data_IF_373790060584
#
_entry.id   IF_373790060584
#
_cell.length_a   1.000
_cell.length_b   1.000
_cell.length_c   1.000
_cell.angle_alpha   90.00
_cell.angle_beta   90.00
_cell.angle_gamma   90.00
#
_symmetry.space_group_name_H-M   'P 1'
#
loop_
_entity.id
_entity.type
_entity.pdbx_description
1 polymer ?
#
# COMPACT_ATOMS: atom_id res chain seq x y z
N UNK A 1 19.52 6.23 16.46
CA UNK A 1 18.18 6.72 16.08
C UNK A 1 17.86 7.86 14.85
N UNK A 2 18.97 7.63 14.09
CA UNK A 2 19.38 8.24 12.59
C UNK A 2 19.41 7.29 11.22
N UNK A 3 18.72 6.23 11.26
CA UNK A 3 19.29 5.74 9.97
C UNK A 3 17.64 5.32 9.50
N UNK A 4 16.48 5.89 10.19
CA UNK A 4 14.91 5.57 10.04
C UNK A 4 14.56 6.33 9.28
N UNK A 5 15.17 7.85 9.46
CA UNK A 5 14.45 9.18 8.52
C UNK A 5 15.03 9.34 7.15
N UNK A 6 16.14 8.76 6.78
CA UNK A 6 16.61 8.89 5.57
C UNK A 6 16.27 7.31 4.21
N UNK A 7 15.27 7.17 4.80
CA UNK A 7 14.41 5.99 3.94
C UNK A 7 12.89 6.86 3.62
N UNK A 8 13.06 7.38 4.85
CA UNK A 8 11.62 8.06 4.79
C UNK A 8 11.42 9.45 3.95
N UNK A 9 12.71 9.91 3.58
CA UNK A 9 12.82 11.42 3.01
C UNK A 9 13.48 10.47 1.29
N UNK A 10 14.01 9.79 0.92
CA UNK A 10 13.70 8.76 0.27
C UNK A 10 12.39 8.64 -0.92
N UNK A 11 11.63 8.26 -0.38
CA UNK A 11 10.08 7.46 -0.76
C UNK A 11 9.66 8.82 -0.61
N UNK A 12 9.52 9.91 0.19
CA UNK A 12 8.99 10.83 -0.15
C UNK A 12 9.70 12.12 -1.36
N UNK A 13 10.80 12.21 -1.40
CA UNK A 13 11.66 12.06 -3.13
C UNK A 13 11.64 11.71 -3.73
N UNK A 14 11.09 10.23 -3.90
CA UNK A 14 10.84 9.85 -5.15
C UNK A 14 9.39 9.52 -5.60
N UNK A 15 8.26 9.76 -4.54
CA UNK A 15 6.86 10.72 -5.12
C UNK A 15 7.22 12.21 -5.30
N UNK A 16 7.54 12.79 -5.01
CA UNK A 16 7.96 14.22 -5.42
C UNK A 16 8.84 14.18 -6.90
N UNK A 17 9.86 13.42 -7.31
CA UNK A 17 10.77 13.43 -8.49
C UNK A 17 9.81 13.09 -9.69
N UNK A 18 8.51 12.09 -9.26
CA UNK A 18 8.02 11.73 -10.41
C UNK A 18 7.10 13.08 -10.81
N UNK A 19 6.71 13.73 -9.57
CA UNK A 19 5.44 14.82 -9.98
C UNK A 19 6.45 15.87 -10.82
N UNK A 20 7.55 15.88 -11.13
CA UNK A 20 8.48 16.88 -11.62
C UNK A 20 9.44 16.71 -12.60
N UNK A 21 8.76 15.39 -13.66
CA UNK A 21 9.24 15.10 -14.84
C UNK A 21 9.06 16.41 -16.26
N UNK A 22 10.10 17.40 -16.17
CA UNK A 22 10.06 18.54 -17.58
C UNK A 22 10.05 17.31 -18.82
N UNK A 23 8.83 17.91 -19.33
CA UNK A 23 8.98 17.61 -20.43
C UNK A 23 9.74 18.23 -21.78
N UNK A 24 10.88 17.27 -21.87
CA UNK A 24 11.83 17.41 -22.70
C UNK A 24 11.24 16.67 -23.86
N UNK A 25 10.80 17.71 -25.09
CA UNK A 25 10.31 17.44 -26.64
C UNK A 25 11.16 16.24 -27.08
N UNK A 26 11.05 15.47 -27.76
CA UNK A 26 11.65 14.55 -28.50
C UNK A 26 11.53 15.46 -29.76
N UNK A 27 13.00 15.48 -30.16
CA UNK A 27 13.73 15.81 -31.15
C UNK A 27 13.70 15.21 -32.03
N UNK A 28 13.20 15.08 -33.21
CA UNK A 28 13.47 14.42 -34.43
C UNK A 28 15.06 14.03 -34.83
N UNK A 29 15.08 12.74 -35.31
CA UNK A 29 15.97 11.88 -35.59
C UNK A 29 15.66 10.93 -36.94
N UNK A 30 15.92 11.71 -38.12
CA UNK A 30 16.33 10.97 -39.17
C UNK A 30 15.77 10.15 -40.38
N UNK A 31 15.23 10.74 -40.93
CA UNK A 31 14.82 10.36 -42.66
C UNK A 31 15.51 9.79 -43.10
N UNK A 32 15.25 8.37 -43.21
CA UNK A 32 16.02 7.21 -44.72
C UNK A 32 15.69 8.09 -45.90
N UNK A 33 16.65 7.93 -46.78
CA UNK A 33 17.07 8.54 -48.10
C UNK A 33 15.50 7.53 -49.06
N UNK A 34 14.93 8.82 -49.83
CA UNK A 34 14.02 8.44 -50.84
C UNK A 34 14.74 7.78 -52.18
N UNK A 35 14.42 6.92 -52.58
CA UNK A 35 14.59 6.14 -54.13
C UNK A 35 14.15 7.12 -55.38
N UNK A 36 15.33 7.62 -56.00
CA UNK A 36 15.11 8.17 -57.56
C UNK A 36 14.53 7.34 -58.15
N UNK A 37 13.95 7.70 -59.19
CA UNK A 37 13.46 7.81 -60.35
C UNK A 37 12.34 8.24 -61.40
N UNK A 38 12.84 9.37 -62.40
CA UNK A 38 11.92 9.85 -63.25
C UNK A 38 11.99 8.62 -64.04
N UNK A 39 10.90 9.06 -65.08
CA UNK A 39 10.92 10.15 -65.59
C UNK A 39 9.23 10.26 -66.26
N UNK A 40 9.30 11.59 -67.27
CA UNK A 40 8.07 12.35 -67.74
C UNK A 40 6.72 12.37 -67.90
N UNK A 41 6.28 13.85 -68.12
CA UNK A 41 5.55 14.96 -68.08
C UNK A 41 5.10 14.32 -69.29
N UNK A 42 3.28 15.09 -69.28
CA UNK A 42 3.27 15.54 -70.61
C UNK A 42 2.17 16.66 -69.85
N UNK A 43 2.30 17.77 -70.58
CA UNK A 43 1.47 19.20 -70.91
C UNK A 43 0.32 18.87 -70.44
N UNK A 44 -0.56 19.55 -70.09
CA UNK A 44 -1.52 20.13 -69.70
C UNK A 44 -2.29 21.39 -69.33
N UNK A 45 -2.40 22.35 -70.16
CA UNK A 45 -3.24 22.81 -70.58
C UNK A 45 -4.03 23.69 -69.05
N UNK A 46 -3.75 25.15 -69.21
CA UNK A 46 -4.06 26.30 -68.03
C UNK A 46 -5.88 26.05 -68.12
N UNK A 47 -6.63 25.72 -67.49
CA UNK A 47 -8.11 26.00 -67.52
C UNK A 47 -8.19 26.67 -65.88
N UNK A 48 -8.45 28.32 -65.91
CA UNK A 48 -8.79 29.40 -64.88
C UNK A 48 -9.89 28.50 -64.43
N UNK A 49 -9.85 27.75 -63.09
CA UNK A 49 -11.10 27.72 -62.13
C UNK A 49 -11.01 28.74 -61.43
N UNK A 50 -12.73 29.40 -61.46
CA UNK A 50 -12.64 30.63 -60.31
C UNK A 50 -11.94 30.43 -59.29
N UNK A 51 -11.63 31.15 -58.41
CA UNK A 51 -11.08 31.46 -56.83
C UNK A 51 -12.62 31.23 -56.45
N UNK A 52 -13.06 29.65 -55.90
CA UNK A 52 -13.93 29.97 -54.80
C UNK A 52 -13.36 29.93 -53.43
N UNK A 53 -13.92 31.56 -53.42
CA UNK A 53 -13.62 31.86 -51.55
C UNK A 53 -13.80 30.67 -50.29
N UNK A 54 -12.42 30.33 -50.53
CA UNK A 54 -12.39 29.45 -49.14
C UNK A 54 -13.36 29.20 -48.02
N UNK A 55 -14.13 28.79 -47.31
CA UNK A 55 -15.25 29.62 -45.73
C UNK A 55 -14.01 29.89 -45.07
N UNK A 56 -14.08 30.88 -44.78
CA UNK A 56 -12.86 31.26 -43.33
C UNK A 56 -13.24 30.62 -42.20
N UNK A 57 -12.20 29.60 -42.03
CA UNK A 57 -11.37 28.81 -41.50
C UNK A 57 -12.29 29.30 -39.56
N UNK A 58 -12.79 28.77 -39.62
CA UNK A 58 -13.58 29.52 -38.05
C UNK A 58 -12.53 29.42 -37.15
N UNK A 59 -12.10 30.55 -36.36
CA UNK A 59 -11.01 30.90 -35.65
C UNK A 59 -11.44 29.96 -34.24
N UNK A 60 -10.24 28.24 -34.69
CA UNK A 60 -10.11 27.36 -33.90
C UNK A 60 -9.81 28.18 -32.11
N UNK A 61 -11.36 28.17 -31.41
CA UNK A 61 -11.56 28.53 -30.25
C UNK A 61 -10.51 27.80 -29.68
N UNK A 62 -9.53 28.59 -29.00
CA UNK A 62 -8.32 27.82 -28.22
C UNK A 62 -8.63 26.60 -27.20
N UNK A 63 -7.72 25.87 -27.30
CA UNK A 63 -8.07 24.40 -26.20
C UNK A 63 -8.31 24.85 -25.25
N UNK A 64 -9.78 24.12 -24.66
CA UNK A 64 -9.68 24.68 -23.12
C UNK A 64 -8.50 24.17 -22.16
N UNK A 65 -8.22 24.83 -20.98
CA UNK A 65 -6.99 24.54 -20.38
C UNK A 65 -7.20 23.13 -19.97
N UNK A 66 -5.48 22.47 -20.96
CA UNK A 66 -5.37 21.12 -20.72
C UNK A 66 -4.82 20.89 -19.51
N UNK A 67 -4.74 22.16 -18.82
CA UNK A 67 -4.24 21.53 -16.99
C UNK A 67 -5.17 20.07 -16.24
N UNK A 68 -4.31 19.56 -15.71
CA UNK A 68 -4.91 18.64 -14.94
C UNK A 68 -6.07 19.15 -13.79
N UNK A 69 -6.13 20.62 -13.64
CA UNK A 69 -7.61 20.83 -13.06
C UNK A 69 -8.57 21.33 -14.22
N UNK A 70 -8.36 21.59 -15.19
CA UNK A 70 -9.01 22.22 -16.30
C UNK A 70 -9.32 20.65 -16.53
N UNK A 71 -8.93 19.39 -16.89
CA UNK A 71 -9.40 18.59 -17.47
C UNK A 71 -10.40 18.40 -16.34
N UNK A 72 -10.43 17.93 -14.90
CA UNK A 72 -10.84 17.59 -14.27
C UNK A 72 -12.16 18.50 -14.02
N UNK A 73 -12.38 19.42 -14.07
CA UNK A 73 -13.66 20.20 -13.48
C UNK A 73 -14.54 20.25 -15.34
N UNK A 74 -14.06 19.95 -16.34
CA UNK A 74 -14.56 19.71 -17.50
C UNK A 74 -14.93 18.16 -17.84
N UNK A 75 -14.53 17.21 -17.03
CA UNK A 75 -14.55 15.50 -17.13
C UNK A 75 -16.20 15.27 -16.51
N UNK A 76 -16.44 14.66 -17.79
CA UNK A 76 -18.19 14.03 -17.97
C UNK A 76 -18.07 13.50 -16.02
N UNK A 77 -19.62 13.53 -15.77
CA UNK A 77 -20.04 13.13 -14.06
C UNK A 77 -19.48 12.06 -13.92
N UNK A 78 -19.48 10.80 -14.57
CA UNK A 78 -18.97 9.66 -14.36
C UNK A 78 -17.41 9.54 -14.51
N UNK A 79 -16.93 10.12 -14.84
CA UNK A 79 -15.32 9.96 -14.71
C UNK A 79 -14.69 10.98 -13.82
N UNK A 80 -15.16 12.08 -13.18
CA UNK A 80 -15.36 12.73 -12.41
C UNK A 80 -15.21 11.92 -11.02
N UNK A 81 -16.92 11.58 -11.03
CA UNK A 81 -16.50 10.30 -9.49
C UNK A 81 -15.77 9.60 -9.61
N UNK A 82 -14.92 8.72 -10.76
CA UNK A 82 -13.99 8.21 -10.50
C UNK A 82 -12.46 8.79 -10.20
N UNK A 83 -12.44 9.82 -10.85
CA UNK A 83 -11.46 10.51 -10.14
C UNK A 83 -11.13 11.27 -8.77
N UNK A 84 -12.13 11.34 -8.39
CA UNK A 84 -12.31 11.61 -6.70
C UNK A 84 -12.60 10.43 -5.72
N UNK A 85 -13.10 9.64 -6.31
CA UNK A 85 -13.30 8.03 -5.60
C UNK A 85 -11.45 7.12 -5.77
N UNK A 86 -10.52 8.01 -6.54
CA UNK A 86 -9.58 7.58 -6.49
C UNK A 86 -8.43 8.22 -5.65
N UNK A 87 -8.89 9.48 -6.05
CA UNK A 87 -8.38 10.46 -4.76
C UNK A 87 -8.35 10.35 -3.51
N UNK A 88 -9.97 10.37 -3.11
CA UNK A 88 -10.27 9.53 -1.67
C UNK A 88 -9.60 7.80 -1.50
N UNK A 89 -8.85 7.13 -2.19
CA UNK A 89 -8.73 5.72 -2.01
C UNK A 89 -6.91 6.21 -2.00
N UNK A 90 -6.61 7.15 -2.73
CA UNK A 90 -4.96 7.68 -2.08
C UNK A 90 -5.15 8.40 -0.62
N UNK A 91 -5.69 9.11 -0.44
CA UNK A 91 -5.84 9.73 0.87
C UNK A 91 -6.00 8.66 2.33
N UNK A 92 -6.97 7.86 1.86
CA UNK A 92 -7.13 6.88 2.92
C UNK A 92 -6.02 5.59 3.03
N UNK A 93 -5.07 5.50 1.32
CA UNK A 93 -3.91 4.73 1.91
C UNK A 93 -2.99 5.46 2.69
N UNK A 94 -2.42 7.14 2.87
CA UNK A 94 -1.68 7.26 3.59
C UNK A 94 -2.34 7.49 5.19
N UNK A 95 -3.56 7.78 5.26
CA UNK A 95 -4.06 7.71 6.70
C UNK A 95 -3.56 6.45 6.80
N UNK A 96 -3.61 5.09 6.85
CA UNK A 96 -3.63 3.63 7.06
C UNK A 96 -2.44 3.41 7.09
N UNK A 97 -1.56 4.02 6.40
CA UNK A 97 0.07 3.91 6.70
C UNK A 97 0.45 3.99 8.03
N UNK A 98 -0.17 5.93 7.79
CA UNK A 98 0.81 6.68 9.07
C UNK A 98 0.17 6.02 10.52
N UNK A 99 -1.24 5.70 10.23
CA UNK A 99 -1.77 5.11 11.76
C UNK A 99 -1.02 3.52 11.94
N UNK A 100 -0.87 2.67 11.12
CA UNK A 100 -0.79 1.50 11.18
C UNK A 100 1.20 1.42 11.45
N UNK A 101 1.89 2.99 10.62
CA UNK A 101 3.70 2.46 11.20
C UNK A 101 3.70 2.89 12.34
N UNK A 102 2.74 3.82 13.16
CA UNK A 102 2.69 3.90 14.49
C UNK A 102 2.14 2.81 15.51
N UNK A 103 1.16 2.72 14.99
CA UNK A 103 0.90 1.45 15.91
C UNK A 103 1.96 0.26 15.97
N UNK A 104 2.30 -0.06 15.01
CA UNK A 104 3.48 -1.60 14.98
C UNK A 104 4.83 -1.07 15.57
N UNK A 105 5.27 0.66 15.60
CA UNK A 105 6.55 0.66 16.03
C UNK A 105 6.21 0.79 17.46
N UNK A 106 4.71 0.87 18.10
CA UNK A 106 4.47 1.00 19.72
C UNK A 106 4.86 -0.45 20.13
N UNK A 107 4.23 -1.52 19.19
CA UNK A 107 4.26 -2.96 19.65
C UNK A 107 5.14 -3.52 19.19
N UNK A 108 6.11 -3.21 18.55
CA UNK A 108 7.34 -3.79 18.65
C UNK A 108 8.48 -3.23 19.84
N UNK A 109 7.99 -2.12 19.65
CA UNK A 109 9.25 -1.29 20.82
C UNK A 109 8.64 -2.33 22.53
N UNK A 110 7.55 -2.25 22.88
CA UNK A 110 6.89 -2.95 23.74
C UNK A 110 7.18 -4.21 24.16
N UNK A 111 7.07 -5.02 22.77
CA UNK A 111 7.36 -6.34 22.80
C UNK A 111 9.13 -6.82 22.98
N UNK A 112 9.09 -5.97 22.06
CA UNK A 112 11.20 -6.40 22.35
C UNK A 112 11.75 -6.05 23.70
N UNK A 113 11.10 -5.08 24.45
CA UNK A 113 11.40 -4.92 25.97
C UNK A 113 10.92 -5.91 26.56
N UNK A 114 9.72 -6.42 26.72
CA UNK A 114 9.19 -7.63 27.40
C UNK A 114 10.66 -8.59 27.28
N UNK A 115 10.48 -9.21 26.09
CA UNK A 115 11.74 -10.44 25.50
C UNK A 115 13.29 -10.05 25.94
N UNK A 116 13.52 -8.46 26.02
CA UNK A 116 14.65 -8.71 26.88
C UNK A 116 14.55 -8.82 28.61
N UNK A 117 13.68 -8.31 29.13
CA UNK A 117 13.60 -8.60 30.73
C UNK A 117 13.02 -10.16 31.20
N UNK A 118 11.94 -10.93 29.57
CA UNK A 118 11.79 -12.40 29.74
C UNK A 118 13.41 -13.05 30.11
N UNK A 119 13.99 -12.38 29.11
CA UNK A 119 15.58 -13.00 28.92
C UNK A 119 16.31 -13.28 30.26
N UNK A 120 16.02 -12.08 31.35
CA UNK A 120 17.16 -12.39 32.06
C UNK A 120 16.64 -12.52 33.74
N UNK A 121 14.98 -13.00 33.32
CA UNK A 121 14.17 -13.78 34.68
C UNK A 121 14.54 -14.90 34.88
N UNK A 122 15.04 -15.55 35.37
CA UNK A 122 15.10 -16.92 36.68
C UNK A 122 13.65 -17.36 36.70
N UNK A 123 12.71 -16.75 36.86
CA UNK A 123 11.47 -17.49 37.47
C UNK A 123 10.73 -16.63 36.73
N UNK A 124 9.36 -17.35 36.55
CA UNK A 124 7.74 -17.20 36.35
C UNK A 124 7.40 -15.58 37.34
N UNK A 125 7.25 -15.76 38.40
CA UNK A 125 7.21 -14.96 39.53
C UNK A 125 8.05 -13.33 39.43
N UNK A 126 9.23 -14.05 39.37
CA UNK A 126 10.08 -12.55 38.90
C UNK A 126 9.84 -12.01 37.79
N UNK A 127 9.91 -12.46 36.65
CA UNK A 127 9.36 -11.92 35.52
C UNK A 127 7.80 -11.61 35.63
N UNK A 128 7.32 -11.95 36.54
CA UNK A 128 5.77 -11.22 36.53
C UNK A 128 5.24 -9.88 37.07
N UNK A 129 6.62 -9.89 38.12
CA UNK A 129 6.63 -8.98 39.12
C UNK A 129 7.40 -7.62 38.07
N UNK A 130 8.00 -7.74 37.00
CA UNK A 130 9.07 -6.69 36.33
C UNK A 130 8.22 -6.42 35.17
N UNK A 131 7.34 -7.05 34.55
CA UNK A 131 6.49 -6.88 33.42
C UNK A 131 5.10 -6.02 33.95
N UNK A 132 4.60 -6.91 35.15
CA UNK A 132 3.30 -5.37 35.73
C UNK A 132 2.08 -6.47 35.45
N UNK A 133 0.90 -5.94 35.39
CA UNK A 133 -0.36 -6.07 35.11
C UNK A 133 -0.52 -5.28 33.54
N UNK A 134 0.50 -5.46 32.57
CA UNK A 134 0.25 -5.14 31.49
C UNK A 134 -0.39 -5.38 30.39
N UNK A 135 -1.22 -4.78 29.50
CA UNK A 135 -2.54 -5.26 28.66
C UNK A 135 -1.87 -5.55 27.43
N UNK A 136 -0.24 -5.84 27.46
CA UNK A 136 0.66 -6.27 26.09
C UNK A 136 0.34 -7.24 25.47
N UNK A 137 0.98 -8.39 24.78
CA UNK A 137 0.92 -9.58 24.68
C UNK A 137 2.01 -10.60 25.36
N UNK A 138 2.94 -9.78 25.69
CA UNK A 138 3.84 -10.18 26.55
C UNK A 138 3.19 -11.17 27.78
N UNK A 139 2.52 -10.09 28.28
CA UNK A 139 2.27 -9.74 29.97
C UNK A 139 0.45 -10.88 29.69
N UNK A 140 -0.45 -11.27 28.76
CA UNK A 140 -1.33 -11.71 28.54
C UNK A 140 -0.96 -13.41 28.27
N UNK A 141 0.57 -13.54 27.84
CA UNK A 141 1.55 -14.88 27.98
C UNK A 141 2.01 -15.36 28.81
N UNK A 142 2.31 -14.45 29.81
CA UNK A 142 2.96 -14.83 31.28
C UNK A 142 1.52 -14.86 32.08
N UNK A 143 0.31 -14.39 31.75
CA UNK A 143 -0.80 -14.64 33.25
C UNK A 143 -1.62 -15.73 32.79
N UNK A 144 -1.88 -16.24 31.14
CA UNK A 144 -1.72 -17.46 31.11
C UNK A 144 -1.21 -18.55 31.34
N UNK A 145 0.26 -18.47 31.76
CA UNK A 145 1.08 -19.55 32.34
C UNK A 145 1.00 -19.63 33.32
N UNK A 146 1.03 -18.50 34.34
CA UNK A 146 0.39 -18.31 35.89
C UNK A 146 -0.65 -18.96 36.16
N UNK A 147 -1.37 -18.82 35.44
CA UNK A 147 -3.07 -18.95 35.04
C UNK A 147 -2.96 -20.73 35.07
N UNK A 148 -2.51 -21.01 34.23
CA UNK A 148 -2.69 -22.98 33.85
C UNK A 148 -2.17 -23.15 34.82
N UNK A 149 -0.76 -22.72 35.54
CA UNK A 149 0.15 -23.51 36.81
C UNK A 149 -0.74 -23.69 38.11
N UNK A 150 -1.80 -22.17 38.17
CA UNK A 150 -2.22 -22.22 39.55
C UNK A 150 -3.84 -23.70 39.28
N UNK A 151 -4.55 -23.27 38.15
CA UNK A 151 -5.63 -24.31 38.12
C UNK A 151 -4.79 -25.75 37.83
N UNK A 152 -3.76 -26.42 37.75
CA UNK A 152 -3.22 -27.47 37.14
C UNK A 152 -2.29 -28.14 38.90
N UNK A 153 -2.39 -27.50 39.60
CA UNK A 153 -1.27 -27.23 40.84
C UNK A 153 -1.19 -28.88 40.79
N UNK A 154 -2.18 -29.99 41.01
CA UNK A 154 -2.97 -31.14 40.84
C UNK A 154 -2.18 -31.99 40.34
N UNK A 155 -2.30 -31.85 39.13
CA UNK A 155 -1.57 -32.63 37.96
C UNK A 155 -0.57 -33.05 37.22
N UNK A 156 -0.34 -33.88 36.39
CA UNK A 156 0.91 -34.29 35.73
C UNK A 156 1.33 -33.00 35.10
N UNK A 157 2.59 -32.57 35.41
CA UNK A 157 3.28 -31.24 34.87
C UNK A 157 3.67 -31.46 33.56
N UNK A 158 3.73 -32.67 32.33
CA UNK A 158 3.88 -33.10 31.34
C UNK A 158 2.83 -32.82 30.54
N UNK A 159 1.32 -32.62 31.02
CA UNK A 159 0.36 -32.16 30.73
C UNK A 159 -0.06 -30.92 30.97
N UNK A 160 0.92 -30.16 31.78
CA UNK A 160 0.80 -28.87 31.82
C UNK A 160 1.66 -28.05 31.37
N UNK A 161 2.88 -28.61 30.47
CA UNK A 161 3.78 -27.93 29.47
C UNK A 161 2.86 -27.82 28.12
N UNK A 162 1.90 -28.81 27.69
CA UNK A 162 1.18 -28.87 26.96
C UNK A 162 0.03 -28.30 26.42
N UNK A 163 -0.77 -28.06 27.73
CA UNK A 163 -1.91 -27.03 27.91
C UNK A 163 -1.19 -25.24 28.07
N UNK A 164 -0.37 -25.00 28.46
CA UNK A 164 0.52 -23.63 28.37
C UNK A 164 0.62 -23.92 27.09
N UNK A 165 1.45 -24.73 26.11
CA UNK A 165 1.97 -24.65 25.13
C UNK A 165 0.68 -23.77 24.02
N UNK A 166 -0.73 -24.69 24.02
CA UNK A 166 -1.50 -23.87 23.21
C UNK A 166 -2.61 -22.98 23.66
N UNK A 167 -2.25 -22.38 25.22
CA UNK A 167 -2.78 -21.05 25.11
C UNK A 167 -1.49 -20.18 24.77
N UNK A 168 -0.39 -20.37 24.54
CA UNK A 168 0.49 -19.28 24.71
C UNK A 168 0.42 -19.02 22.37
N UNK A 169 0.41 -20.01 22.17
CA UNK A 169 0.19 -20.11 20.17
C UNK A 169 -2.03 -19.30 20.31
N UNK A 170 -2.73 -19.66 21.13
CA UNK A 170 -3.61 -19.01 20.74
C UNK A 170 -3.59 -17.40 21.09
N UNK A 171 -2.78 -17.01 22.26
CA UNK A 171 -2.62 -15.59 22.28
C UNK A 171 -1.75 -14.94 21.23
N UNK A 172 -0.27 -15.86 20.43
CA UNK A 172 0.30 -15.19 19.58
C UNK A 172 -0.83 -15.33 18.38
N UNK A 173 -1.33 -16.38 18.30
CA UNK A 173 -2.07 -15.90 16.91
C UNK A 173 -3.43 -14.62 16.62
N UNK A 174 -3.56 -14.65 17.93
CA UNK A 174 -4.55 -13.59 18.30
C UNK A 174 -4.14 -12.10 17.93
N UNK A 175 -2.94 -12.04 18.74
CA UNK A 175 -1.70 -10.46 18.63
C UNK A 175 -1.77 -10.36 17.25
N UNK A 176 -1.37 -11.63 16.20
CA UNK A 176 -0.86 -11.46 14.94
C UNK A 176 -1.90 -10.95 14.23
N UNK A 177 -3.65 -11.62 14.23
CA UNK A 177 -4.41 -10.99 13.96
C UNK A 177 -4.80 -9.51 14.24
N UNK A 178 -4.59 -9.38 15.45
CA UNK A 178 -4.93 -7.75 16.05
C UNK A 178 -4.69 -6.80 15.38
N UNK A 179 -3.08 -7.23 14.90
CA UNK A 179 -2.47 -6.08 14.63
C UNK A 179 -2.10 -6.05 12.82
N UNK A 180 -2.52 -7.19 11.90
CA UNK A 180 -3.12 -7.23 10.64
C UNK A 180 -4.05 -6.56 10.53
N UNK A 181 -4.99 -5.89 11.11
CA UNK A 181 -6.49 -5.28 10.92
C UNK A 181 -6.12 -4.18 10.58
N UNK A 182 -6.90 -3.67 9.23
CA UNK A 182 -7.22 -2.83 8.43
C UNK A 182 -5.79 -2.41 7.36
N UNK A 183 -5.00 -3.85 7.42
CA UNK A 183 -3.85 -3.78 6.31
C UNK A 183 -4.27 -4.03 5.44
N UNK A 184 -5.34 -5.03 4.98
CA UNK A 184 -5.95 -5.85 3.67
C UNK A 184 -7.06 -4.34 2.77
N UNK A 185 -7.13 -3.21 3.08
CA UNK A 185 -7.70 -1.44 2.79
C UNK A 185 -6.54 -1.36 1.63
N UNK A 186 -5.45 -1.48 1.93
CA UNK A 186 -4.41 -1.44 1.29
C UNK A 186 -4.51 -2.29 0.00
N UNK A 187 -4.47 -3.23 0.57
CA UNK A 187 -4.28 -4.36 -0.47
C UNK A 187 -5.12 -4.43 -1.59
N UNK A 188 -6.66 -4.22 -0.98
CA UNK A 188 -7.89 -4.04 -1.79
C UNK A 188 -8.04 -2.86 -2.80
N UNK A 189 -7.06 -1.73 -2.33
CA UNK A 189 -6.91 -0.30 -2.98
C UNK A 189 -6.01 -0.60 -4.30
N UNK A 190 -4.93 -1.35 -3.84
CA UNK A 190 -3.73 -1.45 -4.55
C UNK A 190 -4.36 -2.51 -5.58
N UNK A 191 -4.93 -3.78 -5.57
CA UNK A 191 -5.80 -4.52 -6.55
C UNK A 191 -6.62 -4.10 -7.63
N UNK A 192 -7.52 -2.79 -7.01
CA UNK A 192 -8.65 -2.84 -7.79
C UNK A 192 -8.79 -1.10 -8.41
N UNK A 193 -7.41 0.29 -7.89
CA UNK A 193 -7.54 1.38 -8.02
C UNK A 193 -6.88 1.32 -10.15
N UNK A 194 -6.01 0.66 -10.39
CA UNK A 194 -6.28 0.61 -11.67
C UNK A 194 -7.09 -0.04 -12.52
N UNK A 195 -7.99 -0.89 -12.20
CA UNK A 195 -9.27 -1.10 -12.84
C UNK A 195 -10.46 0.30 -12.80
N UNK A 196 -10.23 0.86 -11.81
CA UNK A 196 -11.38 1.88 -11.53
C UNK A 196 -10.89 2.92 -12.35
N UNK A 197 -9.76 3.23 -12.66
CA UNK A 197 -9.19 4.13 -13.50
C UNK A 197 -9.13 3.98 -14.97
N UNK A 198 -8.71 2.43 -15.02
CA UNK A 198 -9.15 2.21 -17.01
C UNK A 198 -10.78 2.13 -17.07
N UNK A 199 -11.52 1.77 -16.07
CA UNK A 199 -13.41 2.31 -16.31
C UNK A 199 -13.19 3.47 -16.32
N UNK A 200 -12.81 4.16 -16.02
CA UNK A 200 -12.54 5.59 -16.15
C UNK A 200 -12.60 6.30 -17.77
N UNK A 201 -10.90 5.63 -17.92
CA UNK A 201 -10.83 6.00 -19.61
C UNK A 201 -11.52 5.15 -20.51
N UNK A 202 -12.47 3.99 -20.09
CA UNK A 202 -13.26 3.42 -21.05
C UNK A 202 -14.44 4.22 -21.55
N UNK A 203 -15.05 4.76 -19.99
CA UNK A 203 -16.24 5.50 -19.97
C UNK A 203 -15.89 6.98 -20.72
N UNK A 204 -14.78 7.57 -20.51
CA UNK A 204 -14.42 8.86 -21.27
C UNK A 204 -14.04 8.54 -22.22
N UNK A 205 -13.81 8.06 -23.26
CA UNK A 205 -13.38 7.89 -24.63
C UNK A 205 -15.05 7.43 -25.48
N UNK A 206 -15.17 6.58 -24.42
CA UNK A 206 -16.90 6.46 -25.34
C UNK A 206 -17.84 7.77 -25.03
N UNK A 207 -17.84 8.46 -24.56
CA UNK A 207 -18.28 9.66 -24.30
C UNK A 207 -18.08 10.93 -25.42
N UNK A 208 -16.74 10.59 -25.71
CA UNK A 208 -16.19 11.53 -26.37
C UNK A 208 -16.84 10.99 -27.86
N UNK A 209 -16.87 9.81 -28.42
CA UNK A 209 -17.47 9.22 -29.61
C UNK A 209 -18.55 9.43 -28.99
N UNK A 210 -19.69 9.71 -28.69
CA UNK A 210 -20.91 10.07 -28.54
C UNK A 210 -20.86 11.18 -28.98
N UNK A 211 -19.81 12.19 -28.57
CA UNK A 211 -20.15 13.56 -28.62
C UNK A 211 -19.98 13.53 -30.12
N UNK A 212 -18.88 12.74 -31.00
CA UNK A 212 -18.77 12.83 -32.12
C UNK A 212 -19.88 12.70 -33.27
N UNK A 213 -20.37 11.28 -32.79
CA UNK A 213 -22.04 11.20 -33.78
C UNK A 213 -22.76 12.31 -33.34
N UNK A 214 -22.98 12.71 -32.42
CA UNK A 214 -24.22 13.63 -32.12
C UNK A 214 -23.89 15.60 -32.89
N UNK A 215 -22.06 15.84 -33.06
CA UNK A 215 -21.84 16.33 -33.72
C UNK A 215 -21.87 16.35 -34.74
N UNK A 216 -21.88 15.50 -35.37
CA UNK A 216 -21.95 15.01 -37.08
C UNK A 216 -20.77 15.96 -37.63
N UNK A 217 -19.64 15.49 -37.23
CA UNK A 217 -18.24 16.14 -37.11
C UNK A 217 -17.07 15.31 -36.74
N UNK A 218 -16.21 15.32 -37.85
CA UNK A 218 -15.31 14.11 -38.01
C UNK A 218 -13.98 15.13 -37.39
N UNK A 219 -13.81 16.50 -36.79
CA UNK A 219 -13.11 17.22 -36.32
C UNK A 219 -12.43 16.91 -35.35
N UNK A 220 -11.20 15.88 -34.91
CA UNK A 220 -10.27 15.61 -33.77
C UNK A 220 -10.09 16.90 -32.28
N UNK A 221 -10.23 18.00 -32.79
CA UNK A 221 -10.38 19.08 -31.43
C UNK A 221 -11.58 18.93 -30.90
N UNK A 222 -12.29 18.75 -31.23
CA UNK A 222 -13.66 17.98 -30.29
C UNK A 222 -13.90 17.26 -29.49
N UNK A 223 -13.10 16.25 -29.52
CA UNK A 223 -12.63 15.24 -28.62
C UNK A 223 -11.40 14.79 -28.26
N UNK A 224 -10.09 15.50 -28.07
CA UNK A 224 -8.77 15.68 -27.53
C UNK A 224 -9.28 15.97 -26.32
N UNK A 225 -10.29 16.74 -25.71
CA UNK A 225 -10.27 17.29 -24.45
C UNK A 225 -10.65 15.82 -23.51
N UNK A 226 -11.93 15.21 -24.10
CA UNK A 226 -12.41 14.10 -23.21
C UNK A 226 -11.45 13.19 -23.29
N UNK A 227 -10.34 12.61 -24.62
CA UNK A 227 -9.91 11.52 -24.52
C UNK A 227 -8.61 11.91 -23.09
N UNK A 228 -8.21 13.18 -23.19
CA UNK A 228 -7.22 13.80 -21.87
C UNK A 228 -7.63 13.15 -20.60
N UNK A 229 -8.54 13.95 -20.68
CA UNK A 229 -9.84 13.34 -19.03
C UNK A 229 -10.14 12.15 -18.97
N UNK A 230 -9.97 11.17 -19.71
CA UNK A 230 -10.04 9.64 -19.74
C UNK A 230 -8.78 9.37 -19.69
N UNK A 231 -7.78 9.57 -19.81
CA UNK A 231 -6.36 9.37 -19.53
C UNK A 231 -5.82 9.49 -18.33
N UNK A 232 -6.00 11.05 -17.92
CA UNK A 232 -6.15 11.09 -16.60
C UNK A 232 -6.60 10.24 -15.45
N UNK A 233 -8.08 9.44 -15.55
CA UNK A 233 -8.65 9.07 -14.83
C UNK A 233 -7.68 7.25 -14.65
N UNK A 234 -7.13 7.26 -15.87
CA UNK A 234 -6.09 5.80 -15.62
C UNK A 234 -5.06 6.51 -14.56
N UNK A 235 -4.28 7.51 -15.33
CA UNK A 235 -2.86 8.11 -14.23
C UNK A 235 -2.92 8.10 -12.68
N UNK A 236 -4.36 8.39 -12.22
CA UNK A 236 -4.75 8.87 -10.77
C UNK A 236 -5.27 7.35 -10.92
N UNK A 237 -5.53 6.33 -10.96
CA UNK A 237 -5.52 4.96 -10.85
C UNK A 237 -4.32 4.49 -10.24
N UNK A 238 -3.16 4.60 -11.24
CA UNK A 238 -2.04 3.80 -10.52
C UNK A 238 -0.86 5.02 -9.92
N UNK A 239 -1.39 6.12 -9.82
CA UNK A 239 -0.77 7.09 -8.42
C UNK A 239 -1.24 6.21 -6.97
N UNK A 240 -2.74 5.76 -7.16
CA UNK A 240 -3.19 5.48 -5.80
C UNK A 240 -2.73 4.09 -5.68
N UNK A 241 -2.63 3.39 -6.60
CA UNK A 241 -2.63 2.10 -6.88
C UNK A 241 -0.92 2.06 -6.01
N UNK A 242 -0.06 2.47 -6.49
CA UNK A 242 1.78 1.72 -6.72
C UNK A 242 2.00 2.08 -5.20
N UNK A 243 1.56 3.57 -4.39
CA UNK A 243 1.86 3.75 -3.27
C UNK A 243 1.34 2.25 -1.98
N UNK A 244 -0.24 2.22 -2.39
CA UNK A 244 -1.07 1.30 -1.82
C UNK A 244 -0.50 -0.27 -1.72
N UNK A 245 0.07 -0.86 -2.62
CA UNK A 245 1.04 -2.19 -2.93
C UNK A 245 2.24 -2.14 -1.94
N UNK A 246 3.09 -0.99 -2.35
CA UNK A 246 4.27 -0.46 -1.52
C UNK A 246 4.48 -0.34 -0.07
N UNK A 247 3.23 0.27 0.16
CA UNK A 247 2.97 0.30 1.63
C UNK A 247 2.55 -0.96 2.44
N UNK A 248 1.30 -1.94 1.45
CA UNK A 248 1.12 -3.14 2.09
C UNK A 248 2.35 -3.75 2.45
N UNK A 249 3.12 -4.03 1.41
CA UNK A 249 3.97 -5.49 1.44
C UNK A 249 4.70 -4.74 2.69
N UNK A 250 5.49 -3.34 3.01
CA UNK A 250 6.37 -2.94 3.82
C UNK A 250 5.38 -3.10 5.49
N UNK A 251 3.80 -2.98 5.20
CA UNK A 251 3.51 -3.37 6.75
C UNK A 251 3.23 -4.85 6.79
N UNK A 252 3.29 -5.91 5.85
CA UNK A 252 2.91 -7.26 5.70
C UNK A 252 3.86 -7.66 6.61
N UNK A 253 5.89 -6.94 6.07
CA UNK A 253 6.73 -7.45 6.83
C UNK A 253 6.66 -7.13 7.81
N UNK A 254 6.33 -6.52 8.07
CA UNK A 254 6.71 -5.26 9.78
C UNK A 254 6.00 -6.14 10.46
N UNK A 255 4.32 -6.85 10.35
CA UNK A 255 3.61 -7.72 10.61
C UNK A 255 4.13 -9.21 11.03
N UNK A 256 4.76 -9.49 10.10
CA UNK A 256 5.74 -10.99 10.29
C UNK A 256 6.90 -11.15 11.62
N UNK A 257 7.65 -9.91 11.10
CA UNK A 257 8.37 -9.95 12.35
C UNK A 257 8.11 -9.17 13.55
N UNK A 258 6.84 -8.64 13.81
CA UNK A 258 6.22 -8.09 15.23
C UNK A 258 5.71 -10.08 15.36
N UNK A 259 5.01 -10.52 14.55
CA UNK A 259 4.97 -11.85 14.75
C UNK A 259 5.98 -12.95 15.45
N UNK A 260 6.99 -12.93 15.11
CA UNK A 260 8.26 -13.94 15.47
C UNK A 260 8.61 -13.21 16.96
N UNK A 261 8.72 -11.66 17.49
CA UNK A 261 8.87 -11.44 18.60
C UNK A 261 8.16 -11.87 19.65
N UNK A 262 6.58 -11.79 19.78
CA UNK A 262 5.54 -12.05 20.16
C UNK A 262 5.85 -14.02 20.59
N UNK A 263 6.59 -14.98 19.26
CA UNK A 263 7.03 -16.27 19.10
C UNK A 263 7.68 -16.23 20.51
N UNK A 264 8.78 -14.84 20.32
CA UNK A 264 10.47 -14.72 20.86
C UNK A 264 9.71 -15.12 22.26
N UNK A 265 8.65 -14.52 22.75
CA UNK A 265 8.26 -14.09 24.03
C UNK A 265 7.82 -15.11 24.77
N UNK A 266 6.74 -15.87 24.07
CA UNK A 266 6.21 -17.02 24.16
C UNK A 266 7.20 -18.02 24.15
N UNK A 267 8.51 -17.94 23.46
CA UNK A 267 9.33 -19.32 24.17
C UNK A 267 10.18 -19.22 25.22
N UNK A 268 10.14 -17.88 25.61
CA UNK A 268 11.24 -16.88 27.20
C UNK A 268 10.21 -17.58 28.25
N UNK A 269 8.85 -17.44 28.11
CA UNK A 269 7.62 -17.83 29.21
C UNK A 269 7.49 -18.92 29.15
N UNK A 270 7.77 -20.18 27.97
CA UNK A 270 7.64 -21.69 28.21
C UNK A 270 9.04 -21.94 28.95
N UNK A 271 9.97 -21.49 28.30
CA UNK A 271 11.38 -21.67 29.05
C UNK A 271 11.19 -21.41 31.08
N UNK A 272 11.01 -20.40 31.20
CA UNK A 272 10.65 -20.31 32.58
C UNK A 272 9.64 -21.38 33.55
N UNK A 273 8.73 -21.40 32.84
CA UNK A 273 7.73 -22.66 33.07
C UNK A 273 8.29 -23.94 33.33
N UNK A 274 9.13 -24.22 32.53
CA UNK A 274 9.76 -25.73 32.66
C UNK A 274 11.08 -25.73 33.68
N UNK A 275 12.22 -24.19 33.85
CA UNK A 275 12.95 -24.48 34.92
C UNK A 275 11.81 -24.20 36.23
N UNK A 276 11.18 -23.79 36.64
CA UNK A 276 9.97 -23.72 37.63
C UNK A 276 9.89 -24.86 38.43
N UNK A 277 8.91 -25.95 36.89
CA UNK A 277 8.82 -26.98 36.87
C UNK A 277 9.82 -27.77 37.86
N UNK A 278 10.64 -27.74 37.03
CA UNK A 278 12.25 -28.59 37.31
C UNK A 278 12.62 -28.64 38.35
N UNK A 279 12.65 -26.92 39.25
CA UNK A 279 12.97 -27.04 40.26
C UNK A 279 11.68 -27.79 41.55
N UNK A 280 10.86 -27.42 40.99
CA UNK A 280 9.51 -28.28 42.37
C UNK A 280 9.89 -29.13 42.14
N UNK A 281 10.59 -30.25 41.58
CA UNK A 281 10.91 -32.02 41.24
C UNK A 281 12.19 -32.09 42.17
N UNK A 282 13.00 -31.48 42.42
CA UNK A 282 13.89 -31.41 42.84
C UNK A 282 14.07 -31.57 44.99
N UNK A 283 13.74 -32.62 45.26
CA UNK A 283 13.67 -32.66 46.68
C UNK A 283 14.93 -32.60 47.29
N UNK A 284 14.63 -31.27 48.64
CA UNK A 284 15.26 -30.75 49.37
C UNK A 284 16.81 -31.73 50.02
N UNK A 285 17.05 -33.01 49.34
CA UNK A 285 17.95 -33.95 50.24
C UNK A 285 19.67 -33.08 49.96
N UNK A 286 20.28 -32.20 49.58
CA UNK A 286 21.33 -31.97 49.95
C UNK A 286 21.72 -30.92 50.75
N UNK A 287 20.86 -30.41 51.77
CA UNK A 287 21.25 -29.50 52.70
C UNK A 287 21.44 -30.15 53.78
N UNK A 288 22.16 -31.15 53.63
CA UNK A 288 22.85 -31.97 55.27
C UNK A 288 23.50 -32.64 55.50
N UNK A 289 24.78 -31.88 54.46
CA UNK A 289 26.50 -32.64 54.70
C UNK A 289 27.03 -31.27 55.31
#
# INVERSE_FOLDING_TARGET
>A
MHLSNRKFVIVAAVVLAISAVPHHAFAEGDNPPAPAASPAAPTATNSAVPNAEAPPVGVATLPRDLSPWGMFLNAAPIVKAVMIGLAFASLMTWTVWIAKSLELRSARSSIRKAVGVLGRCVTLAQANAQLGDGDGPAAQLMQAAAGEIRFSANLRADGLKERIAWQLERIEMAAGRKISRGTGVLATIGATAPFIGLFGTVWGIMDSFIGISKAHTTNLAVVAPGIAEALLATALGLVAAIPAVMIYNILARSTAHYRALVGDASAQVMKLVSRDLDRSKVPLSHAAE
#
